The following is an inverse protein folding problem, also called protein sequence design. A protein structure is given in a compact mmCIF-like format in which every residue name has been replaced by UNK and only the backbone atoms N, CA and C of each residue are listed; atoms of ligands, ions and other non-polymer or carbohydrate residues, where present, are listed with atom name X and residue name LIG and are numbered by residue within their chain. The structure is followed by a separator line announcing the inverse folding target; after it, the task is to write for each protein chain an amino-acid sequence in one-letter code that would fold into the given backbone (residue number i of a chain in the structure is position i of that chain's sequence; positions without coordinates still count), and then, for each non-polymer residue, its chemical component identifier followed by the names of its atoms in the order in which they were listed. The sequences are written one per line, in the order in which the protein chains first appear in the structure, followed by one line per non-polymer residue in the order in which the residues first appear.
data_IF_770848346186
#
_entry.id   IF_770848346186
#
_cell.length_a   1.000
_cell.length_b   1.000
_cell.length_c   1.000
_cell.angle_alpha   90.00
_cell.angle_beta   90.00
_cell.angle_gamma   90.00
#
_symmetry.space_group_name_H-M   'P 1'
#
loop_
_entity.id
_entity.type
_entity.pdbx_description
1 polymer ?
#
# COMPACT_ATOMS: atom_id res chain seq x y z
N UNK A 1 3.35 4.81 -27.02
CA UNK A 1 4.31 5.64 -26.01
C UNK A 1 4.07 5.43 -24.46
N UNK A 2 4.82 4.06 -23.85
CA UNK A 2 4.75 3.53 -22.54
C UNK A 2 5.81 3.42 -22.17
N UNK A 3 7.02 3.91 -21.88
CA UNK A 3 8.42 3.59 -21.53
C UNK A 3 8.47 4.21 -19.73
N UNK A 4 9.02 2.88 -19.39
CA UNK A 4 10.20 3.69 -18.13
C UNK A 4 9.44 3.28 -16.94
N UNK A 5 9.51 1.99 -16.71
CA UNK A 5 9.35 1.78 -15.21
C UNK A 5 10.43 1.38 -14.17
N UNK A 6 11.40 2.42 -13.74
CA UNK A 6 12.42 2.03 -13.22
C UNK A 6 12.75 1.54 -12.29
N UNK A 7 13.63 0.11 -12.24
CA UNK A 7 13.60 -0.69 -11.52
C UNK A 7 14.23 -1.27 -10.28
N UNK A 8 14.47 -0.03 -9.62
CA UNK A 8 15.50 0.12 -8.64
C UNK A 8 15.21 0.02 -7.29
N UNK A 9 13.63 0.35 -7.29
CA UNK A 9 12.80 0.50 -5.81
C UNK A 9 12.39 -1.30 -5.33
N UNK A 10 11.89 -1.64 -5.91
CA UNK A 10 10.99 -3.16 -5.64
C UNK A 10 12.15 -4.10 -4.94
N UNK A 11 13.57 -3.86 -5.30
CA UNK A 11 14.52 -5.05 -4.72
C UNK A 11 14.45 -5.08 -2.72
N UNK A 12 13.89 -4.15 -2.56
CA UNK A 12 13.83 -4.03 -0.75
C UNK A 12 12.37 -4.76 -0.40
N UNK A 13 11.44 -4.51 -0.95
CA UNK A 13 10.19 -5.26 -0.32
C UNK A 13 9.54 -6.41 -1.34
N UNK A 14 10.16 -6.81 -2.14
CA UNK A 14 10.37 -7.85 -2.90
C UNK A 14 10.36 -9.37 -2.08
N UNK A 15 11.41 -9.36 -0.67
CA UNK A 15 11.72 -10.39 -0.16
C UNK A 15 11.03 -11.79 0.59
N UNK A 16 9.71 -11.13 1.35
CA UNK A 16 8.87 -12.01 1.96
C UNK A 16 7.77 -11.90 2.25
N UNK A 17 6.72 -11.65 1.14
CA UNK A 17 5.43 -11.64 1.48
C UNK A 17 4.46 -12.95 0.56
N UNK A 18 4.88 -13.16 -0.68
CA UNK A 18 4.64 -14.23 -0.53
C UNK A 18 5.72 -15.26 -1.80
N UNK A 19 5.58 -16.18 -2.17
CA UNK A 19 6.11 -17.10 -3.24
C UNK A 19 5.35 -16.94 -4.66
N UNK A 20 5.31 -15.61 -5.23
CA UNK A 20 5.17 -14.92 -6.77
C UNK A 20 5.87 -14.55 -7.20
N UNK A 21 6.42 -15.07 -8.29
CA UNK A 21 7.25 -14.84 -8.97
C UNK A 21 7.21 -13.27 -9.82
N UNK A 22 7.94 -12.68 -9.39
CA UNK A 22 8.40 -11.52 -10.24
C UNK A 22 7.48 -10.85 -11.45
N UNK A 23 7.31 -9.64 -12.16
CA UNK A 23 6.56 -8.66 -11.20
C UNK A 23 5.43 -7.78 -12.32
N UNK A 24 4.93 -7.66 -11.51
CA UNK A 24 3.45 -6.28 -11.97
C UNK A 24 3.92 -5.68 -10.44
N UNK A 25 3.34 -4.27 -10.95
CA UNK A 25 2.37 -3.48 -10.47
C UNK A 25 1.43 -4.19 -9.86
N UNK A 26 1.13 -4.71 -8.61
CA UNK A 26 -0.25 -4.90 -8.41
C UNK A 26 -0.97 -4.52 -9.42
N UNK A 27 -1.98 -5.38 -10.26
CA UNK A 27 -2.55 -4.80 -11.35
C UNK A 27 -3.89 -4.13 -10.60
N UNK A 28 -4.31 -3.24 -11.03
CA UNK A 28 -5.64 -2.12 -10.79
C UNK A 28 -6.75 -2.97 -9.96
N UNK A 29 -6.60 -4.62 -9.99
CA UNK A 29 -7.95 -5.55 -9.17
C UNK A 29 -7.10 -5.71 -8.15
N UNK A 30 -5.75 -6.06 -7.85
CA UNK A 30 -5.09 -6.63 -6.36
C UNK A 30 -4.79 -5.00 -5.64
N UNK A 31 -5.08 -3.83 -6.53
CA UNK A 31 -4.98 -2.57 -5.89
C UNK A 31 -6.29 -2.55 -5.43
N UNK A 32 -7.27 -2.70 -5.88
CA UNK A 32 -8.92 -2.76 -5.30
C UNK A 32 -8.99 -3.61 -4.26
N UNK A 33 -8.62 -4.92 -4.70
CA UNK A 33 -8.87 -5.98 -3.41
C UNK A 33 -7.89 -5.48 -1.98
N UNK A 34 -6.93 -4.70 -2.03
CA UNK A 34 -6.19 -3.93 -0.38
C UNK A 34 -6.96 -3.20 0.14
N UNK A 35 -7.42 -2.17 -1.08
CA UNK A 35 -8.26 -0.85 -1.20
C UNK A 35 -9.45 -1.58 -0.19
N UNK A 36 -10.01 -2.24 -0.46
CA UNK A 36 -11.48 -2.81 0.09
C UNK A 36 -11.64 -3.58 1.24
N UNK A 37 -10.29 -3.98 1.54
CA UNK A 37 -9.45 -4.38 2.49
C UNK A 37 -9.26 -3.43 4.06
N UNK A 38 -8.65 -2.83 3.60
CA UNK A 38 -8.74 -1.89 4.06
C UNK A 38 -9.68 -0.50 4.75
N UNK A 39 -10.34 -0.21 3.53
CA UNK A 39 -11.62 0.39 3.92
C UNK A 39 -12.49 -0.30 4.82
N UNK A 40 -12.79 -2.07 5.08
CA UNK A 40 -13.29 -2.85 5.49
C UNK A 40 -12.39 -2.23 7.50
N UNK A 41 -11.33 -3.00 7.02
CA UNK A 41 -10.58 -2.46 8.23
C UNK A 41 -10.57 -1.09 9.64
N UNK A 42 -10.58 0.01 8.03
CA UNK A 42 -11.08 1.29 8.93
C UNK A 42 -12.11 1.61 9.25
N UNK A 43 -13.52 0.98 8.85
CA UNK A 43 -14.48 0.92 9.53
C UNK A 43 -14.98 -0.22 10.68
N UNK A 44 -14.49 -1.31 10.11
CA UNK A 44 -14.84 -2.16 12.03
C UNK A 44 -13.40 -1.71 12.81
N UNK A 45 -12.71 -1.13 12.59
CA UNK A 45 -11.58 -1.12 13.63
C UNK A 45 -11.81 1.24 14.13
N UNK A 46 -12.05 1.97 12.97
CA UNK A 46 -11.72 3.36 13.31
C UNK A 46 -10.33 4.05 13.10
N UNK A 47 -9.61 2.80 12.78
CA UNK A 47 -8.06 3.25 12.90
C UNK A 47 -7.08 2.24 11.49
N UNK A 48 -6.05 2.80 11.55
CA UNK A 48 -5.00 2.83 10.52
C UNK A 48 -4.41 1.40 10.83
N UNK A 49 -4.19 0.24 10.07
CA UNK A 49 -3.69 -1.37 10.65
C UNK A 49 -2.77 -0.41 10.78
N UNK A 50 -1.38 -1.30 12.02
CA UNK A 50 0.07 -1.42 12.57
C UNK A 50 0.49 -2.44 11.69
N UNK A 51 1.86 -1.54 11.39
CA UNK A 51 2.84 -3.30 10.39
C UNK A 51 3.28 -4.14 11.78
N UNK A 52 3.41 -3.72 12.87
CA UNK A 52 3.45 -4.36 14.10
C UNK A 52 2.45 -4.83 14.85
N UNK A 53 1.49 -5.07 13.90
CA UNK A 53 0.00 -5.68 14.63
C UNK A 53 0.02 -6.96 15.04
N UNK A 54 -0.41 -8.34 15.70
CA UNK A 54 -0.41 -9.60 16.39
C UNK A 54 -0.79 -9.78 15.08
N UNK A 55 -2.23 -9.42 14.61
CA UNK A 55 -3.16 -10.28 13.22
C UNK A 55 -2.10 -10.28 12.15
N UNK A 56 -2.33 -10.87 11.43
CA UNK A 56 -1.47 -11.15 10.15
C UNK A 56 -1.72 -10.50 8.48
N UNK A 57 -3.37 -10.51 8.71
CA UNK A 57 -3.69 -9.44 7.95
C UNK A 57 -4.17 -7.88 8.44
N UNK A 58 -3.94 -7.55 9.65
CA UNK A 58 -3.83 -6.02 10.12
C UNK A 58 -2.08 -6.08 9.42
N UNK A 59 -1.09 -6.92 10.12
CA UNK A 59 0.37 -6.38 10.18
C UNK A 59 0.55 -6.27 8.33
N UNK A 60 -0.10 -6.93 7.86
CA UNK A 60 -0.08 -6.83 5.67
C UNK A 60 -0.39 -5.64 5.52
N UNK A 61 -1.85 -5.21 5.90
CA UNK A 61 -1.99 -3.88 5.83
C UNK A 61 -0.95 -2.45 6.18
N UNK A 62 -0.68 -2.69 7.16
CA UNK A 62 -0.27 -1.79 7.70
C UNK A 62 1.66 -1.52 6.84
N UNK A 63 1.73 -2.91 6.77
CA UNK A 63 2.65 -2.68 5.69
C UNK A 63 2.97 -2.29 4.41
N UNK A 64 1.38 -2.44 3.58
CA UNK A 64 1.08 -2.27 2.34
C UNK A 64 1.13 -0.30 2.36
N UNK A 65 0.47 -0.13 3.20
CA UNK A 65 0.36 1.55 3.49
C UNK A 65 1.46 2.23 3.92
N UNK A 66 2.81 1.15 4.75
CA UNK A 66 3.71 2.20 4.96
C UNK A 66 4.75 2.02 3.40
N UNK A 67 4.73 1.04 2.61
CA UNK A 67 5.17 1.06 1.31
C UNK A 67 4.54 2.45 0.14
N UNK A 68 3.00 2.69 0.30
CA UNK A 68 2.60 3.36 -0.86
C UNK A 68 2.94 5.00 0.07
N UNK A 69 3.11 4.84 1.26
CA UNK A 69 4.19 6.25 1.97
C UNK A 69 5.30 6.68 1.47
N UNK A 70 6.09 5.43 1.34
CA UNK A 70 7.07 5.70 0.96
C UNK A 70 7.71 6.02 -0.75
N UNK A 71 6.39 5.44 -1.20
CA UNK A 71 6.13 5.37 -2.60
C UNK A 71 6.11 6.86 -3.25
N UNK A 72 4.90 7.70 -1.87
CA UNK A 72 4.61 9.15 -2.25
C UNK A 72 5.87 9.91 -1.81
N UNK A 73 6.46 9.70 -0.59
CA UNK A 73 7.49 10.51 -0.65
C UNK A 73 8.89 10.34 -1.29
N UNK A 74 8.78 9.22 -2.46
CA UNK A 74 9.65 9.12 -3.05
C UNK A 74 8.89 9.53 -4.56
N UNK A 75 8.34 10.14 -4.76
CA UNK A 75 7.30 10.71 -6.11
C UNK A 75 7.06 9.72 -7.19
N UNK A 76 7.08 8.42 -6.54
CA UNK A 76 6.92 7.15 -7.52
C UNK A 76 5.60 7.13 -7.13
N UNK A 77 4.63 7.44 -6.50
CA UNK A 77 3.32 6.87 -6.32
C UNK A 77 2.22 7.33 -7.34
N UNK A 78 1.38 5.99 -7.92
CA UNK A 78 0.46 7.15 -9.16
C UNK A 78 -0.27 7.92 -8.43
N UNK A 79 -0.45 9.56 -8.64
CA UNK A 79 -1.46 10.18 -8.41
C UNK A 79 -3.17 9.86 -8.00
N UNK A 80 -3.84 9.14 -8.81
CA UNK A 80 -5.02 8.29 -8.68
C UNK A 80 -4.76 7.04 -7.84
N UNK A 81 -4.27 6.93 -7.25
CA UNK A 81 -4.22 5.75 -5.88
C UNK A 81 -3.50 6.68 -4.57
N UNK A 82 -3.25 7.90 -4.56
CA UNK A 82 -2.84 8.48 -3.83
C UNK A 82 -4.22 9.33 -2.99
N UNK A 83 -5.13 9.43 -4.25
CA UNK A 83 -6.21 9.92 -4.14
C UNK A 83 -7.36 9.42 -3.53
N UNK A 84 -6.82 7.98 -3.99
CA UNK A 84 -8.01 7.34 -3.48
C UNK A 84 -7.51 6.60 -1.96
N UNK A 85 -5.85 6.42 -1.55
CA UNK A 85 -5.35 6.65 -0.68
C UNK A 85 -6.07 7.51 0.87
N UNK A 86 -5.70 9.21 0.20
CA UNK A 86 -6.06 9.97 0.82
C UNK A 86 -7.69 10.17 1.25
N UNK A 87 -8.56 9.73 0.15
CA UNK A 87 -9.83 9.61 0.63
C UNK A 87 -10.43 8.41 1.55
N UNK A 88 -9.87 7.35 1.66
CA UNK A 88 -9.98 6.43 2.57
C UNK A 88 -9.98 6.68 4.01
N UNK A 89 -8.57 6.93 3.75
CA UNK A 89 -7.86 7.33 5.40
C UNK A 89 -7.78 8.76 5.86
N UNK A 90 -8.16 9.98 5.21
CA UNK A 90 -8.13 10.94 5.03
C UNK A 90 -6.95 11.92 5.90
N UNK A 91 -7.30 12.59 6.40
CA UNK A 91 -6.07 13.19 7.80
C UNK A 91 -5.13 11.86 7.95
N UNK A 92 -5.77 10.79 8.13
CA UNK A 92 -4.90 9.63 9.10
C UNK A 92 -3.84 9.04 8.03
N UNK A 93 -3.92 9.77 7.06
CA UNK A 93 -2.98 9.66 5.55
C UNK A 93 -1.43 10.36 6.21
N UNK A 94 -1.64 11.36 6.46
CA UNK A 94 -0.79 12.44 6.68
C UNK A 94 0.29 11.82 8.13
N UNK A 95 -0.85 11.94 8.79
CA UNK A 95 -0.23 11.24 10.53
C UNK A 95 0.80 10.14 10.21
N UNK A 96 2.18 10.77 10.39
CA UNK A 96 3.28 10.06 10.75
C UNK A 96 3.00 9.40 12.22
N UNK A 97 3.13 8.19 11.76
CA UNK A 97 3.26 7.48 13.65
C UNK A 97 4.74 6.76 13.36
#
# INVERSE_FOLDING_TARGET
MGGEVDNAMWRILSRQIAGIEEPRQLDDNEFAALLGRLEAFVEECGRVPERTAKEPDEARLGLWIEAQRRADHGGVLCPERRVRLEGLLGPRWFSRS
#
